data_IF_990486984958
#
_entry.id   IF_990486984958
#
_cell.length_a   1.000
_cell.length_b   1.000
_cell.length_c   1.000
_cell.angle_alpha   90.00
_cell.angle_beta   90.00
_cell.angle_gamma   90.00
#
_symmetry.space_group_name_H-M   'P 1'
#
loop_
_entity.id
_entity.type
_entity.pdbx_description
1 polymer ?
#
# COMPACT_ATOMS: atom_id res chain seq x y z
N UNK A 1 7.50 -8.34 35.25
CA UNK A 1 8.27 -8.11 33.87
C UNK A 1 7.70 -8.54 32.58
N UNK A 2 6.87 -8.16 31.80
CA UNK A 2 6.69 -8.54 30.61
C UNK A 2 7.79 -8.38 29.71
N UNK A 3 8.62 -9.85 29.44
CA UNK A 3 9.59 -10.11 28.96
C UNK A 3 8.46 -9.38 27.02
N UNK A 4 8.99 -8.33 26.91
CA UNK A 4 8.49 -8.34 24.96
C UNK A 4 9.27 -9.06 24.19
N UNK A 5 8.24 -9.82 23.87
CA UNK A 5 8.98 -11.13 22.80
C UNK A 5 9.57 -10.30 21.42
N UNK A 6 10.85 -10.47 21.56
CA UNK A 6 11.83 -9.84 20.22
C UNK A 6 11.40 -10.44 18.83
N UNK A 7 10.91 -9.70 17.55
CA UNK A 7 11.13 -10.72 16.74
C UNK A 7 12.69 -11.00 16.19
N UNK A 8 12.65 -11.95 15.42
CA UNK A 8 13.46 -12.64 15.48
C UNK A 8 15.02 -12.47 14.92
N UNK A 9 14.66 -10.63 14.51
CA UNK A 9 15.94 -9.72 14.45
C UNK A 9 15.94 -8.52 15.11
N UNK A 10 15.06 -8.29 16.23
CA UNK A 10 15.02 -7.26 17.43
C UNK A 10 13.62 -6.22 16.48
N UNK A 11 13.01 -6.61 16.39
CA UNK A 11 11.91 -6.03 15.29
C UNK A 11 10.74 -6.23 16.19
N UNK A 12 9.99 -5.34 16.35
CA UNK A 12 8.07 -5.18 16.79
C UNK A 12 7.59 -5.56 15.89
N UNK A 13 6.60 -6.45 15.51
CA UNK A 13 5.40 -6.48 14.90
C UNK A 13 4.44 -5.29 15.68
N UNK A 14 4.13 -4.53 14.71
CA UNK A 14 2.69 -3.14 14.95
C UNK A 14 1.37 -3.54 14.45
N UNK A 15 0.70 -2.94 15.29
CA UNK A 15 -0.77 -3.00 14.59
C UNK A 15 -1.44 -1.95 14.96
N UNK A 16 -3.05 -1.22 14.73
CA UNK A 16 -3.62 -0.84 15.55
C UNK A 16 -4.02 -1.39 16.81
N UNK A 17 -4.78 -0.84 17.57
CA UNK A 17 -6.11 -1.31 18.58
C UNK A 17 -6.78 -2.54 17.61
N UNK A 18 -7.78 -2.99 17.46
CA UNK A 18 -8.61 -3.45 16.83
C UNK A 18 -9.41 -2.27 16.65
N UNK A 19 -10.41 -2.45 15.66
CA UNK A 19 -11.46 -1.41 15.14
C UNK A 19 -12.24 -2.26 13.67
N UNK A 20 -13.50 -2.27 14.42
CA UNK A 20 -14.18 -2.74 13.02
C UNK A 20 -14.31 -2.05 11.96
N UNK A 21 -14.50 -3.08 11.19
CA UNK A 21 -14.67 -3.33 9.56
C UNK A 21 -13.13 -2.23 8.98
N UNK A 22 -12.06 -2.53 9.60
CA UNK A 22 -11.10 -1.41 9.30
C UNK A 22 -9.92 -2.81 8.50
N UNK A 23 -9.81 -2.70 6.81
CA UNK A 23 -9.42 -3.79 6.48
C UNK A 23 -7.75 -3.14 6.03
N UNK A 24 -7.70 -1.95 5.51
CA UNK A 24 -6.72 -1.13 5.39
C UNK A 24 -6.23 -0.23 6.08
N UNK A 25 -4.80 0.02 6.71
CA UNK A 25 -4.33 0.84 7.67
C UNK A 25 -3.07 1.89 7.14
N UNK A 26 -3.26 3.09 7.48
CA UNK A 26 -2.22 3.86 7.17
C UNK A 26 -1.15 3.72 8.77
N UNK A 27 0.58 3.49 8.58
CA UNK A 27 1.32 3.37 9.71
C UNK A 27 2.57 4.50 9.09
N UNK A 28 2.64 4.87 10.74
CA UNK A 28 3.67 6.22 9.95
C UNK A 28 4.74 6.32 11.09
N UNK A 29 5.78 7.04 11.13
CA UNK A 29 6.91 7.55 11.90
C UNK A 29 7.67 8.46 11.27
N UNK A 30 7.51 9.96 12.13
CA UNK A 30 8.85 10.93 12.04
C UNK A 30 9.52 10.72 12.78
N UNK A 31 11.22 10.36 12.29
CA UNK A 31 12.59 10.61 12.83
C UNK A 31 13.16 12.10 12.16
N UNK A 32 13.55 12.91 13.77
CA UNK A 32 14.34 13.99 13.62
C UNK A 32 15.86 14.26 13.90
N UNK A 33 16.36 15.45 14.10
CA UNK A 33 17.55 15.00 14.11
C UNK A 33 18.85 13.84 13.73
N UNK A 34 18.39 13.72 12.47
CA UNK A 34 19.12 12.39 11.61
C UNK A 34 20.63 12.63 11.72
N UNK A 35 21.73 12.09 12.01
CA UNK A 35 22.96 12.23 10.83
C UNK A 35 22.70 11.99 9.68
N UNK A 36 23.88 12.82 8.82
CA UNK A 36 23.58 13.15 7.40
C UNK A 36 23.98 11.26 7.38
N UNK A 37 23.14 10.64 6.31
CA UNK A 37 23.72 9.47 5.81
C UNK A 37 23.56 9.74 4.09
N UNK A 38 23.74 8.58 3.34
CA UNK A 38 24.23 8.36 1.58
C UNK A 38 23.67 7.05 1.45
N UNK A 39 23.74 6.35 2.12
CA UNK A 39 22.84 5.34 1.92
C UNK A 39 22.11 4.27 3.09
N UNK A 40 21.00 3.73 2.08
CA UNK A 40 20.04 3.32 3.50
C UNK A 40 19.18 2.25 2.67
N UNK A 41 19.12 1.03 3.80
CA UNK A 41 17.95 0.28 3.19
C UNK A 41 16.94 -0.02 4.35
N UNK A 42 15.55 -0.64 3.50
CA UNK A 42 14.41 -0.50 4.57
C UNK A 42 14.20 -1.93 4.43
N UNK A 43 14.33 -3.07 5.45
CA UNK A 43 13.45 -4.54 4.98
C UNK A 43 12.44 -4.39 5.90
N UNK A 44 11.24 -4.94 5.30
CA UNK A 44 10.19 -4.54 5.44
C UNK A 44 9.49 -6.05 5.58
N UNK A 45 8.33 -6.80 6.46
CA UNK A 45 7.78 -7.52 6.74
C UNK A 45 6.33 -7.41 6.79
N UNK A 46 4.99 -7.84 6.39
CA UNK A 46 3.38 -7.49 6.56
C UNK A 46 2.71 -9.11 6.09
N UNK A 47 1.82 -8.80 7.09
CA UNK A 47 0.98 -10.07 7.12
C UNK A 47 -0.04 -10.19 6.13
N UNK A 48 0.09 -9.18 4.68
CA UNK A 48 -0.90 -9.26 3.59
C UNK A 48 0.29 -8.21 2.23
N UNK A 49 -0.73 -7.39 2.13
CA UNK A 49 -0.01 -6.32 1.09
C UNK A 49 0.19 -5.21 1.95
N UNK A 50 1.68 -4.46 1.25
CA UNK A 50 2.18 -3.09 1.84
C UNK A 50 2.11 -2.31 0.91
N UNK A 51 2.59 -0.94 1.14
CA UNK A 51 3.20 0.25 -0.06
C UNK A 51 4.16 0.95 0.74
N UNK A 52 5.16 0.83 0.37
CA UNK A 52 6.00 1.64 1.81
C UNK A 52 6.08 3.33 1.08
N UNK A 53 6.15 4.12 1.65
CA UNK A 53 7.04 5.46 1.57
C UNK A 53 7.85 5.82 2.35
N UNK A 54 8.81 6.77 1.65
CA UNK A 54 9.43 7.07 2.44
C UNK A 54 9.72 8.63 2.21
N UNK A 55 9.27 9.55 2.74
CA UNK A 55 9.01 11.07 2.49
C UNK A 55 8.22 11.42 1.93
N UNK A 56 7.19 10.72 1.75
CA UNK A 56 5.94 11.33 0.90
C UNK A 56 6.27 10.67 -0.22
N UNK A 57 7.47 9.93 -0.61
CA UNK A 57 7.22 9.37 -2.02
C UNK A 57 7.06 7.86 -1.94
N UNK A 58 6.67 6.68 -2.75
CA UNK A 58 6.04 5.50 -2.75
C UNK A 58 7.78 4.79 -3.56
N UNK A 59 8.18 3.88 -2.23
CA UNK A 59 9.13 3.10 -2.76
C UNK A 59 8.58 1.78 -3.69
N UNK A 60 8.69 1.93 -4.77
CA UNK A 60 8.53 0.79 -5.73
C UNK A 60 9.04 1.32 -6.95
N UNK A 61 9.29 0.50 -8.13
CA UNK A 61 9.66 1.22 -9.24
C UNK A 61 8.83 1.29 -10.03
N UNK A 62 7.82 0.51 -9.41
CA UNK A 62 6.05 0.57 -10.29
C UNK A 62 5.22 1.30 -9.42
N UNK A 63 4.96 2.70 -9.86
CA UNK A 63 3.73 3.21 -9.24
C UNK A 63 2.49 2.56 -9.00
N UNK A 64 2.09 1.89 -9.30
CA UNK A 64 0.80 1.26 -8.91
C UNK A 64 0.98 0.03 -8.42
N UNK A 65 1.74 -0.92 -8.28
CA UNK A 65 1.95 -2.23 -7.75
C UNK A 65 1.85 -2.17 -6.00
N UNK A 66 1.40 -2.73 -5.72
CA UNK A 66 1.52 -2.93 -3.80
C UNK A 66 2.97 -4.02 -3.96
N UNK A 67 3.20 -3.85 -2.63
CA UNK A 67 4.20 -5.12 -2.64
C UNK A 67 3.66 -6.26 -1.64
N UNK A 68 3.97 -7.08 -2.36
CA UNK A 68 2.73 -8.21 -1.59
C UNK A 68 4.08 -9.61 -0.88
N UNK A 69 3.47 -9.74 0.50
CA UNK A 69 4.31 -10.38 1.18
C UNK A 69 3.54 -11.69 1.73
N UNK A 70 2.60 -12.28 0.90
CA UNK A 70 1.61 -13.32 1.12
C UNK A 70 2.20 -14.30 0.43
N UNK A 71 2.67 -15.48 0.51
CA UNK A 71 2.92 -16.73 -0.07
C UNK A 71 2.30 -17.85 0.70
N UNK A 72 1.27 -18.30 0.89
CA UNK A 72 0.97 -19.88 1.37
C UNK A 72 1.69 -19.90 3.21
N UNK A 73 0.36 -19.10 3.53
CA UNK A 73 0.69 -18.73 5.36
C UNK A 73 2.26 -18.21 5.71
N UNK A 74 3.23 -17.94 4.62
CA UNK A 74 4.93 -17.34 5.00
C UNK A 74 4.43 -15.93 5.21
N UNK A 75 5.21 -15.53 6.22
CA UNK A 75 5.82 -14.28 6.10
C UNK A 75 7.36 -13.86 5.42
N UNK A 76 6.71 -13.46 4.28
CA UNK A 76 7.75 -12.81 3.86
C UNK A 76 8.41 -11.35 3.87
N UNK A 77 10.18 -11.07 4.05
CA UNK A 77 10.49 -10.01 4.26
C UNK A 77 10.97 -9.26 2.73
N UNK A 78 11.20 -8.13 2.38
CA UNK A 78 11.43 -7.43 1.24
C UNK A 78 12.81 -6.46 1.52
N UNK A 79 13.69 -6.53 1.13
CA UNK A 79 14.41 -5.26 1.55
C UNK A 79 14.59 -4.29 0.31
N UNK A 80 14.69 -2.87 0.38
CA UNK A 80 14.49 -1.94 0.00
C UNK A 80 15.96 -1.15 -0.43
N UNK A 81 16.45 -0.59 -1.23
CA UNK A 81 17.42 0.12 -1.18
C UNK A 81 16.54 1.86 -1.37
N UNK A 82 16.51 2.91 -0.40
CA UNK A 82 15.87 3.74 -0.10
C UNK A 82 16.60 4.93 0.27
N UNK A 83 18.19 4.64 -0.08
CA UNK A 83 19.26 6.21 -0.45
C UNK A 83 18.89 6.98 -1.16
N UNK A 84 17.97 6.87 -1.92
CA UNK A 84 17.31 7.92 -3.10
C UNK A 84 16.11 8.92 -2.56
N UNK A 85 16.17 8.62 -1.76
CA UNK A 85 14.53 9.07 -0.49
C UNK A 85 15.21 10.00 0.48
N UNK A 86 16.31 9.69 1.24
CA UNK A 86 16.90 10.19 2.36
C UNK A 86 17.93 11.27 2.29
N UNK A 87 18.33 11.55 0.54
CA UNK A 87 19.19 12.70 0.84
C UNK A 87 19.61 13.79 1.45
N UNK A 88 20.39 14.37 1.82
CA UNK A 88 20.06 15.44 3.05
C UNK A 88 19.34 15.94 3.72
N UNK A 89 18.55 15.04 4.26
CA UNK A 89 17.48 15.46 5.46
C UNK A 89 17.77 15.26 7.07
N UNK A 90 17.67 16.21 7.85
CA UNK A 90 17.50 15.71 9.11
C UNK A 90 16.38 15.37 9.87
N UNK A 91 15.25 14.68 9.13
CA UNK A 91 13.75 14.60 9.16
C UNK A 91 13.72 13.56 8.17
N UNK A 92 13.01 12.51 8.65
CA UNK A 92 12.46 11.12 7.61
C UNK A 92 11.51 11.02 8.10
N UNK A 93 10.33 10.90 7.09
CA UNK A 93 8.92 10.65 7.25
C UNK A 93 9.34 8.76 7.05
N UNK A 94 8.64 7.57 7.59
CA UNK A 94 8.42 6.53 7.16
C UNK A 94 7.14 6.67 7.30
N UNK A 95 6.16 5.82 5.87
CA UNK A 95 5.11 5.46 5.98
C UNK A 95 4.28 4.28 5.10
N UNK A 96 3.59 3.13 6.11
CA UNK A 96 3.33 2.08 5.51
C UNK A 96 1.91 1.88 5.27
N UNK A 97 1.37 1.77 3.80
CA UNK A 97 -0.19 1.47 3.83
C UNK A 97 0.00 -0.49 4.02
N UNK A 98 -0.71 -0.43 4.99
CA UNK A 98 -1.24 -2.02 4.95
C UNK A 98 -2.37 -2.38 4.70
N UNK A 99 -2.43 -3.51 3.89
CA UNK A 99 -3.93 -4.07 3.83
C UNK A 99 -3.62 -5.62 4.01
N UNK A 100 -4.69 -6.01 5.13
CA UNK A 100 -4.74 -7.62 5.59
C UNK A 100 -5.37 -8.65 4.52
N UNK A 101 -5.10 -9.62 4.81
CA UNK A 101 -5.26 -11.09 3.94
C UNK A 101 -5.96 -11.99 4.87
N UNK A 102 -7.16 -12.39 4.57
CA UNK A 102 -7.79 -13.13 4.88
C UNK A 102 -8.31 -12.79 6.38
N UNK A 103 -8.64 -11.50 6.30
CA UNK A 103 -9.64 -10.71 7.51
C UNK A 103 -8.90 -10.46 8.88
N UNK A 104 -7.41 -10.97 9.08
CA UNK A 104 -7.04 -10.40 10.04
C UNK A 104 -6.45 -9.24 10.11
N UNK A 105 -6.07 -8.45 11.49
CA UNK A 105 -6.22 -7.06 11.69
C UNK A 105 -4.49 -6.75 10.66
N UNK A 106 -4.31 -5.53 9.84
CA UNK A 106 -3.37 -5.18 9.56
C UNK A 106 -2.09 -5.33 10.38
N UNK A 107 -0.72 -6.15 9.97
CA UNK A 107 0.06 -6.42 10.65
C UNK A 107 1.81 -5.71 9.98
N UNK A 108 2.60 -4.98 10.55
CA UNK A 108 3.72 -4.66 9.86
C UNK A 108 5.25 -4.96 11.10
N UNK A 109 6.11 -5.14 10.89
CA UNK A 109 7.52 -5.07 11.02
C UNK A 109 8.53 -4.33 10.10
N UNK A 110 8.99 -3.77 10.66
CA UNK A 110 10.15 -2.87 9.48
C UNK A 110 11.39 -2.60 10.06
N UNK A 111 12.41 -2.49 9.67
CA UNK A 111 13.72 -2.03 10.34
C UNK A 111 14.70 -1.40 9.03
N UNK A 112 14.66 0.15 9.54
CA UNK A 112 15.68 0.74 8.47
C UNK A 112 17.25 0.65 9.60
N UNK A 113 18.23 0.81 8.43
CA UNK A 113 19.19 0.46 8.51
C UNK A 113 20.24 2.16 7.38
N UNK A 114 20.65 2.87 8.17
CA UNK A 114 21.32 3.87 7.28
C UNK A 114 22.71 4.72 7.95
N UNK A 115 23.87 4.87 7.21
CA UNK A 115 25.26 5.49 7.39
C UNK A 115 25.56 6.04 5.82
N UNK A 116 26.85 7.14 6.42
CA UNK A 116 27.74 7.41 5.97
C UNK A 116 28.92 6.72 5.47
N UNK A 117 28.92 6.80 4.20
CA UNK A 117 29.95 5.68 3.41
C UNK A 117 31.41 5.98 3.99
N UNK A 118 31.99 7.44 3.72
CA UNK A 118 32.91 8.11 4.02
C UNK A 118 32.98 8.19 5.85
N UNK A 119 31.97 8.59 6.52
CA UNK A 119 32.70 8.60 8.27
C UNK A 119 32.08 7.49 8.87
N UNK A 120 31.32 6.61 8.26
CA UNK A 120 31.06 5.36 8.86
C UNK A 120 29.78 5.58 9.88
N UNK A 121 29.01 6.97 10.01
CA UNK A 121 28.47 7.42 10.96
C UNK A 121 26.93 6.82 10.45
N UNK A 122 25.71 6.58 11.30
CA UNK A 122 24.87 5.73 11.00
C UNK A 122 23.57 5.59 12.18
N UNK A 123 22.30 5.18 11.43
CA UNK A 123 21.58 4.78 12.50
C UNK A 123 20.37 3.80 12.33
N UNK A 124 19.75 3.09 12.78
CA UNK A 124 18.85 2.26 12.67
C UNK A 124 17.10 2.92 13.46
N UNK A 125 16.79 2.38 12.92
CA UNK A 125 15.14 2.70 13.20
C UNK A 125 14.60 1.32 12.95
N UNK A 126 13.68 0.77 13.92
CA UNK A 126 12.58 0.09 13.91
C UNK A 126 11.59 0.33 14.40
N UNK A 127 10.49 -0.30 13.31
CA UNK A 127 8.97 -0.47 14.07
C UNK A 127 8.96 -0.75 15.81
N UNK A 128 8.11 0.11 16.34
CA UNK A 128 7.96 -0.17 17.65
C UNK A 128 6.31 0.93 18.19
N UNK A 129 6.12 0.94 19.43
CA UNK A 129 4.62 1.67 20.00
C UNK A 129 4.63 3.16 19.65
N UNK A 130 6.00 3.46 19.57
CA UNK A 130 5.65 5.06 18.75
C UNK A 130 5.27 5.67 17.44
N UNK A 131 4.71 4.39 16.81
CA UNK A 131 4.32 4.52 15.50
C UNK A 131 2.84 4.99 15.68
N UNK A 132 2.18 5.68 14.72
CA UNK A 132 1.13 5.98 15.00
C UNK A 132 0.25 5.14 13.59
N UNK A 133 -1.19 4.55 14.21
CA UNK A 133 -1.97 4.39 13.21
C UNK A 133 -3.55 5.15 12.55
N UNK A 134 -3.84 5.09 11.62
CA UNK A 134 -4.93 5.49 11.32
C UNK A 134 -5.76 4.19 10.54
N UNK A 135 -6.88 4.38 10.41
CA UNK A 135 -7.78 3.83 9.39
C UNK A 135 -7.50 4.25 8.04
N UNK A 136 -7.10 3.76 6.42
CA UNK A 136 -7.45 4.06 5.51
C UNK A 136 -8.32 4.77 4.98
N UNK A 137 -8.19 5.72 4.05
CA UNK A 137 -9.57 6.15 3.16
C UNK A 137 -9.47 5.11 1.82
N UNK A 138 -9.09 3.82 2.11
CA UNK A 138 -9.73 3.15 1.03
C UNK A 138 -9.59 1.25 2.13
N UNK A 139 -10.66 1.03 1.97
CA UNK A 139 -11.10 -0.22 2.58
C UNK A 139 -11.70 -1.51 1.70
N UNK A 140 -11.61 -2.56 2.03
CA UNK A 140 -11.63 -3.88 1.28
C UNK A 140 -13.19 -4.39 2.16
N UNK A 141 -14.37 -4.92 1.35
CA UNK A 141 -15.24 -5.43 1.48
C UNK A 141 -15.52 -6.68 2.20
N UNK A 142 -16.46 -7.52 2.44
CA UNK A 142 -16.45 -8.96 2.76
C UNK A 142 -16.31 -9.58 1.48
N UNK A 143 -16.75 -9.49 0.21
CA UNK A 143 -16.83 -9.76 -0.95
C UNK A 143 -15.12 -9.32 -1.83
N UNK A 144 -14.35 -8.77 -1.21
CA UNK A 144 -13.25 -8.45 -1.83
C UNK A 144 -13.02 -7.39 -2.72
N UNK A 145 -13.54 -6.85 -2.84
CA UNK A 145 -14.29 -5.31 -3.19
C UNK A 145 -13.49 -3.95 -2.41
N UNK A 146 -12.43 -3.15 -3.03
CA UNK A 146 -12.53 -2.01 -2.30
C UNK A 146 -13.50 -0.96 -2.50
N UNK A 147 -13.58 -0.46 -1.34
CA UNK A 147 -14.05 1.07 -1.75
C UNK A 147 -13.67 2.11 -1.08
N UNK A 148 -13.58 3.34 -1.59
CA UNK A 148 -13.08 4.55 -1.53
C UNK A 148 -13.88 5.66 -1.56
N UNK A 149 -13.10 6.44 0.18
CA UNK A 149 -14.36 7.87 0.23
C UNK A 149 -12.91 9.16 0.03
N UNK A 150 -12.91 9.35 -1.53
CA UNK A 150 -12.54 10.43 -1.45
C UNK A 150 -12.20 11.79 -1.12
N UNK A 151 -13.60 12.06 -0.81
CA UNK A 151 -13.43 13.25 0.00
C UNK A 151 -12.52 12.80 1.46
N UNK A 152 -12.49 11.98 2.00
CA UNK A 152 -11.28 11.74 3.21
C UNK A 152 -10.32 12.03 2.66
N UNK A 153 -9.98 11.75 1.49
CA UNK A 153 -8.53 11.69 0.90
C UNK A 153 -7.11 12.66 1.67
N UNK A 154 -6.25 12.30 2.09
CA UNK A 154 -5.14 13.55 2.90
C UNK A 154 -3.82 13.44 2.15
N UNK A 155 -3.60 13.92 1.06
CA UNK A 155 -2.26 14.44 0.60
C UNK A 155 -1.14 13.39 1.10
N UNK A 156 -1.01 14.74 2.22
CA UNK A 156 0.37 14.54 3.18
C UNK A 156 0.06 13.02 4.39
N UNK A 157 -0.51 12.23 4.60
CA UNK A 157 -0.30 11.38 5.48
C UNK A 157 0.61 10.41 5.30
N UNK A 158 1.13 10.44 4.35
CA UNK A 158 2.56 9.75 4.33
C UNK A 158 3.96 10.04 4.83
N UNK A 159 3.85 12.29 4.83
CA UNK A 159 4.96 12.72 5.25
C UNK A 159 4.01 14.01 5.69
N UNK A 160 4.92 15.06 6.18
CA UNK A 160 4.68 16.42 6.87
C UNK A 160 2.78 16.25 7.43
N UNK A 161 2.42 15.24 8.32
CA UNK A 161 0.79 15.22 8.95
C UNK A 161 1.32 16.14 10.05
N UNK A 162 -0.02 16.49 10.00
CA UNK A 162 -0.70 17.99 10.89
C UNK A 162 -1.69 17.58 11.28
N UNK A 163 -2.66 17.02 11.53
CA UNK A 163 -3.69 16.80 11.68
C UNK A 163 -3.78 14.85 12.41
N UNK A 164 -3.11 15.12 13.98
CA UNK A 164 -2.94 13.63 14.42
C UNK A 164 -3.80 13.64 15.05
N UNK A 165 -5.23 14.14 15.27
CA UNK A 165 -6.26 14.45 15.75
C UNK A 165 -7.34 12.49 15.60
N UNK A 166 -6.71 12.24 14.49
CA UNK A 166 -7.64 11.07 13.92
C UNK A 166 -6.39 9.67 14.23
N UNK A 167 -4.98 9.76 14.96
CA UNK A 167 -4.31 8.74 14.68
C UNK A 167 -3.92 8.18 16.14
N UNK A 168 -3.57 7.03 16.32
CA UNK A 168 -3.67 6.38 17.85
C UNK A 168 -2.43 5.72 17.57
N UNK A 169 -1.60 5.68 18.48
CA UNK A 169 -0.53 4.79 18.79
C UNK A 169 -0.63 3.22 18.40
N UNK A 170 0.77 2.67 17.77
CA UNK A 170 0.12 1.52 17.44
C UNK A 170 0.64 0.87 18.81
N UNK A 171 0.08 -0.58 18.87
CA UNK A 171 -0.23 -1.44 19.13
C UNK A 171 0.96 -2.55 19.03
N UNK A 172 2.18 -3.40 20.06
CA UNK A 172 2.80 -4.29 19.86
C UNK A 172 1.95 -5.59 19.57
N UNK A 173 2.48 -6.20 19.08
CA UNK A 173 1.30 -7.73 18.81
C UNK A 173 2.52 -8.72 19.32
N UNK A 174 1.85 -9.22 20.48
CA UNK A 174 2.92 -10.40 20.81
C UNK A 174 2.88 -11.58 19.93
N UNK A 175 3.96 -12.38 19.62
CA UNK A 175 4.37 -13.16 18.71
C UNK A 175 3.62 -14.54 19.58
N UNK A 176 2.32 -15.05 18.94
CA UNK A 176 1.88 -16.28 18.83
C UNK A 176 3.27 -17.05 17.97
N UNK A 177 3.07 -17.95 18.89
CA UNK A 177 4.88 -18.96 19.18
C UNK A 177 5.14 -19.73 17.94
N UNK A 178 3.77 -20.38 16.96
CA UNK A 178 3.69 -20.88 16.04
C UNK A 178 3.65 -20.46 14.69
N UNK A 179 3.31 -19.37 14.31
CA UNK A 179 2.95 -18.75 13.03
C UNK A 179 3.87 -17.90 12.58
N UNK A 180 4.89 -17.22 13.09
CA UNK A 180 6.11 -16.03 13.34
C UNK A 180 7.59 -16.69 12.80
N UNK A 181 7.37 -17.76 12.45
CA UNK A 181 8.77 -18.23 12.04
C UNK A 181 9.08 -17.91 10.28
N UNK A 182 9.54 -16.70 10.53
CA UNK A 182 9.87 -16.45 9.00
C UNK A 182 11.03 -17.76 8.62
N UNK A 183 9.97 -18.32 7.50
CA UNK A 183 11.39 -19.65 7.03
C UNK A 183 11.89 -18.96 6.20
N UNK A 184 13.34 -18.76 7.31
CA UNK A 184 14.93 -18.59 6.13
C UNK A 184 15.14 -20.56 5.41
N UNK A 185 14.42 -21.31 5.21
CA UNK A 185 14.20 -22.62 5.17
C UNK A 185 14.28 -22.99 3.60
N UNK A 186 15.62 -22.88 2.67
CA UNK A 186 15.87 -23.63 1.92
C UNK A 186 14.66 -23.47 0.55
N UNK A 187 14.08 -22.81 -0.61
CA UNK A 187 13.18 -23.42 -1.34
C UNK A 187 12.60 -21.99 -1.60
N UNK A 188 12.58 -21.08 -1.60
CA UNK A 188 12.08 -20.26 -2.96
C UNK A 188 10.88 -19.66 -2.40
N UNK A 189 10.15 -19.27 -1.41
CA UNK A 189 9.48 -18.24 -1.51
C UNK A 189 9.77 -17.05 -1.48
N UNK A 190 10.31 -16.60 -2.59
CA UNK A 190 10.42 -15.32 -2.91
C UNK A 190 8.94 -14.21 -3.47
N UNK A 191 9.31 -12.96 -2.47
CA UNK A 191 8.30 -12.11 -2.33
C UNK A 191 7.63 -12.02 -3.82
N UNK A 192 6.37 -11.66 -3.98
CA UNK A 192 5.60 -11.54 -5.46
C UNK A 192 5.90 -9.89 -5.49
N UNK A 193 7.11 -9.94 -6.23
CA UNK A 193 7.00 -8.33 -6.76
C UNK A 193 5.88 -8.15 -8.02
N UNK A 194 5.36 -7.28 -8.02
CA UNK A 194 4.37 -6.91 -9.28
C UNK A 194 4.51 -5.51 -10.00
N UNK A 195 4.31 -6.25 -11.04
CA UNK A 195 4.74 -4.71 -12.06
C UNK A 195 4.03 -5.05 -13.33
N UNK A 196 3.45 -3.45 -13.68
CA UNK A 196 1.85 -3.26 -14.85
C UNK A 196 2.80 -3.36 -16.31
N UNK A 197 2.11 -4.79 -16.50
CA UNK A 197 2.57 -5.43 -18.13
C UNK A 197 2.34 -4.66 -19.23
N UNK A 198 0.89 -4.09 -18.61
CA UNK A 198 0.47 -3.17 -19.97
C UNK A 198 -0.85 -2.37 -19.72
N UNK A 199 -0.38 -1.16 -20.08
CA UNK A 199 -2.00 -0.34 -19.59
C UNK A 199 -2.92 -0.56 -21.15
N UNK A 200 -3.75 -1.36 -21.13
CA UNK A 200 -4.98 -1.08 -22.46
C UNK A 200 -6.16 -0.35 -21.97
N UNK A 201 -6.62 0.68 -22.80
CA UNK A 201 -7.97 1.67 -22.80
C UNK A 201 -9.39 0.16 -23.22
N UNK A 202 -10.13 0.47 -22.50
CA UNK A 202 -11.69 -0.08 -22.93
C UNK A 202 -12.38 0.47 -23.51
N UNK A 203 -13.52 0.13 -24.47
CA UNK A 203 -13.88 0.61 -25.33
C UNK A 203 -15.54 0.54 -24.76
N UNK A 204 -16.60 1.77 -25.21
CA UNK A 204 -17.70 1.70 -24.41
C UNK A 204 -18.51 0.71 -25.50
N UNK A 205 -19.16 0.01 -24.83
CA UNK A 205 -20.10 -1.34 -25.90
C UNK A 205 -22.16 -1.20 -25.46
N UNK A 206 -22.01 -0.33 -24.22
CA UNK A 206 -23.58 0.29 -24.13
C UNK A 206 -23.74 1.01 -23.09
N UNK A 207 -24.38 2.25 -23.48
CA UNK A 207 -24.62 3.32 -22.41
C UNK A 207 -26.25 3.69 -22.29
N UNK A 208 -26.85 3.58 -20.91
CA UNK A 208 -27.76 4.18 -20.42
C UNK A 208 -28.00 5.48 -20.23
N UNK A 209 -29.35 5.46 -19.31
CA UNK A 209 -29.29 7.15 -18.37
C UNK A 209 -28.26 7.02 -17.62
N UNK A 210 -28.08 6.31 -16.99
CA UNK A 210 -27.09 5.97 -15.32
C UNK A 210 -26.42 4.94 -14.99
N UNK A 211 -25.87 4.35 -16.48
CA UNK A 211 -25.09 3.24 -16.71
C UNK A 211 -23.92 3.14 -17.97
N UNK A 212 -22.97 2.93 -17.87
CA UNK A 212 -22.04 2.46 -19.04
C UNK A 212 -21.23 1.27 -18.99
N UNK A 213 -20.88 0.76 -19.79
CA UNK A 213 -20.73 -0.62 -19.93
C UNK A 213 -19.26 -0.40 -20.56
N UNK A 214 -17.87 -0.68 -20.06
CA UNK A 214 -16.41 -0.34 -20.94
C UNK A 214 -15.98 -2.26 -21.20
N UNK A 215 -15.95 -2.85 -22.54
CA UNK A 215 -14.64 -3.64 -22.49
C UNK A 215 -13.78 -3.63 -23.08
N UNK A 216 -12.80 -4.24 -22.32
CA UNK A 216 -11.44 -4.82 -22.62
C UNK A 216 -11.58 -5.82 -24.41
N UNK A 217 -10.34 -5.42 -24.66
CA UNK A 217 -10.04 -6.19 -26.08
C UNK A 217 -9.47 -7.70 -25.35
N UNK A 218 -9.00 -7.96 -24.03
CA UNK A 218 -8.56 -9.56 -23.51
C UNK A 218 -9.67 -9.48 -22.15
N UNK A 219 -9.35 -10.44 -22.23
CA UNK A 219 -8.96 -11.00 -20.35
C UNK A 219 -7.99 -10.25 -19.63
N UNK A 220 -7.88 -9.62 -18.46
CA UNK A 220 -6.86 -9.83 -17.70
C UNK A 220 -6.86 -10.12 -16.02
N UNK A 221 -5.76 -9.82 -15.35
CA UNK A 221 -5.99 -9.62 -13.90
C UNK A 221 -4.99 -8.57 -13.38
N UNK A 222 -5.71 -7.53 -12.59
CA UNK A 222 -5.15 -6.24 -12.35
C UNK A 222 -6.01 -5.74 -11.61
N UNK A 223 -5.69 -3.97 -12.16
CA UNK A 223 -6.51 -3.02 -11.57
C UNK A 223 -7.08 -2.27 -12.53
N UNK A 224 -8.14 -1.93 -12.20
CA UNK A 224 -9.21 -0.47 -13.59
C UNK A 224 -8.76 0.74 -12.53
N UNK A 225 -8.38 1.70 -13.67
CA UNK A 225 -8.27 3.15 -13.63
C UNK A 225 -9.57 3.84 -14.13
N UNK A 226 -10.62 4.33 -13.62
CA UNK A 226 -11.62 5.51 -14.09
C UNK A 226 -11.44 7.04 -13.97
N UNK A 227 -10.72 7.19 -14.78
CA UNK A 227 -10.98 8.98 -14.98
C UNK A 227 -12.58 9.67 -15.18
N UNK A 228 -12.92 10.44 -14.14
CA UNK A 228 -14.41 11.09 -13.69
C UNK A 228 -13.92 12.34 -13.83
N UNK A 229 -14.86 13.07 -14.40
CA UNK A 229 -14.62 14.43 -14.06
C UNK A 229 -15.96 14.97 -14.42
N UNK A 230 -16.03 16.22 -13.66
CA UNK A 230 -17.41 16.98 -13.67
C UNK A 230 -18.64 16.05 -12.53
N UNK A 231 -17.76 15.46 -11.28
CA UNK A 231 -18.40 14.71 -10.54
C UNK A 231 -18.39 15.70 -9.06
N UNK A 232 -19.64 15.64 -8.43
CA UNK A 232 -19.50 16.38 -7.24
C UNK A 232 -19.12 16.14 -5.77
N UNK A 233 -18.37 16.35 -5.29
CA UNK A 233 -18.31 15.94 -3.59
C UNK A 233 -18.93 14.93 -2.79
N UNK A 234 -18.85 13.70 -2.46
CA UNK A 234 -19.95 12.73 -2.58
C UNK A 234 -20.52 12.34 -3.63
N UNK A 235 -20.40 12.01 -4.39
CA UNK A 235 -20.95 11.33 -5.61
C UNK A 235 -20.28 10.09 -5.38
N UNK A 236 -21.71 9.25 -5.35
CA UNK A 236 -20.90 7.55 -5.53
C UNK A 236 -20.79 7.27 -6.62
N UNK A 237 -20.04 6.57 -7.11
CA UNK A 237 -20.14 5.62 -8.26
C UNK A 237 -19.64 4.35 -7.50
N UNK A 238 -20.14 3.02 -8.87
CA UNK A 238 -20.05 1.67 -8.46
C UNK A 238 -19.45 1.46 -9.81
N UNK A 239 -18.09 0.57 -9.93
CA UNK A 239 -16.95 0.07 -10.46
C UNK A 239 -17.04 -1.56 -10.26
N UNK A 240 -17.89 -2.22 -10.99
CA UNK A 240 -18.41 -3.24 -10.82
C UNK A 240 -18.65 -4.37 -9.47
N UNK A 241 -19.27 -3.31 -8.41
CA UNK A 241 -19.31 -3.37 -6.71
C UNK A 241 -18.21 -3.14 -5.89
N UNK A 242 -16.75 -1.91 -6.75
CA UNK A 242 -16.19 -1.16 -6.35
C UNK A 242 -16.92 0.08 -6.13
N UNK A 243 -16.91 0.54 -4.79
CA UNK A 243 -17.84 1.70 -4.56
C UNK A 243 -16.87 2.74 -4.64
N UNK A 244 -17.10 3.91 -5.01
CA UNK A 244 -16.03 5.22 -5.22
C UNK A 244 -16.78 6.14 -4.94
N UNK A 245 -16.28 7.11 -3.37
CA UNK A 245 -16.93 8.31 -3.34
C UNK A 245 -16.08 9.17 -4.04
N UNK A 246 -16.57 10.29 -4.95
CA UNK A 246 -16.45 11.11 -5.46
C UNK A 246 -15.60 12.88 -4.22
N UNK A 247 -14.34 13.44 -4.84
CA UNK A 247 -14.05 14.12 -4.56
C UNK A 247 -13.98 15.43 -4.83
N UNK A 248 -14.70 15.55 -5.85
CA UNK A 248 -14.85 16.35 -7.00
C UNK A 248 -13.78 17.24 -7.32
N UNK A 249 -12.76 16.52 -7.25
CA UNK A 249 -11.58 17.66 -8.18
C UNK A 249 -12.14 16.91 -10.00
N UNK A 250 -11.21 17.99 -10.80
CA UNK A 250 -11.38 17.58 -12.16
C UNK A 250 -9.97 16.67 -12.62
N UNK A 251 -10.85 15.38 -13.23
CA UNK A 251 -10.15 14.70 -13.77
C UNK A 251 -9.70 13.15 -12.68
N UNK A 252 -10.75 13.37 -11.84
CA UNK A 252 -10.19 12.41 -10.36
C UNK A 252 -10.48 10.85 -10.82
N UNK A 253 -9.34 10.43 -10.81
CA UNK A 253 -8.86 8.81 -10.43
C UNK A 253 -9.59 7.99 -9.37
N UNK A 254 -10.32 7.14 -9.73
CA UNK A 254 -11.00 5.97 -9.36
C UNK A 254 -10.22 4.73 -9.69
N UNK A 255 -9.18 4.23 -8.46
CA UNK A 255 -8.42 3.23 -8.89
C UNK A 255 -8.59 2.12 -7.32
N UNK A 256 -8.39 1.09 -7.84
CA UNK A 256 -7.85 -0.01 -6.41
C UNK A 256 -6.38 -0.13 -6.46
N UNK A 257 -6.57 -0.18 -4.67
CA UNK A 257 -5.37 0.10 -4.30
C UNK A 257 -4.10 -1.41 -3.90
N UNK A 258 -5.04 -2.38 -3.22
CA UNK A 258 -4.38 -3.65 -3.18
C UNK A 258 -5.38 -4.84 -3.58
N UNK A 259 -6.73 -5.01 -4.55
CA UNK A 259 -7.85 -5.80 -4.52
C UNK A 259 -7.43 -5.81 -6.27
N UNK A 260 -6.38 -6.79 -6.77
CA UNK A 260 -6.34 -7.11 -8.30
C UNK A 260 -7.07 -8.41 -8.21
N UNK A 261 -7.78 -8.10 -9.46
CA UNK A 261 -9.42 -8.71 -9.63
C UNK A 261 -9.27 -9.10 -11.73
N UNK A 262 -10.02 -10.16 -11.87
CA UNK A 262 -10.10 -10.62 -12.83
C UNK A 262 -10.82 -9.58 -13.75
N UNK A 263 -10.32 -8.83 -14.57
CA UNK A 263 -11.56 -7.79 -16.27
C UNK A 263 -11.42 -8.18 -17.00
N UNK A 264 -12.56 -8.32 -17.87
CA UNK A 264 -12.70 -8.28 -19.40
C UNK A 264 -13.72 -7.34 -19.69
N UNK A 265 -14.85 -6.63 -18.82
CA UNK A 265 -15.56 -5.81 -19.37
C UNK A 265 -15.86 -4.88 -17.59
N UNK A 266 -16.33 -3.71 -17.78
CA UNK A 266 -16.89 -3.28 -16.67
C UNK A 266 -18.40 -2.58 -16.64
N UNK A 267 -19.30 -3.01 -15.73
CA UNK A 267 -20.09 -1.69 -15.86
C UNK A 267 -19.81 -0.84 -14.82
N UNK A 268 -20.04 0.99 -15.43
CA UNK A 268 -19.81 1.67 -13.98
C UNK A 268 -21.36 2.58 -14.28
N UNK A 269 -21.74 2.61 -12.88
CA UNK A 269 -23.33 3.02 -12.46
C UNK A 269 -22.76 4.00 -11.14
N UNK A 270 -24.01 4.80 -11.09
CA UNK A 270 -23.63 5.81 -9.85
C UNK A 270 -24.74 6.25 -9.22
N UNK A 271 -24.66 6.78 -8.22
CA UNK A 271 -26.29 7.90 -7.38
C UNK A 271 -27.12 8.33 -8.40
N UNK A 272 -28.20 9.10 -8.03
CA UNK A 272 -28.77 9.72 -8.93
C UNK A 272 -28.19 11.32 -9.24
N UNK A 273 -26.53 11.52 -9.19
CA UNK A 273 -26.39 12.89 -9.81
C UNK A 273 -25.90 11.83 -10.67
N UNK A 274 -25.39 10.85 -10.88
CA UNK A 274 -24.29 10.16 -12.00
C UNK A 274 -24.61 10.30 -13.44
N UNK A 275 -23.89 10.60 -14.27
CA UNK A 275 -24.04 10.36 -15.98
C UNK A 275 -23.15 10.17 -16.61
N UNK A 276 -23.10 8.73 -17.37
CA UNK A 276 -22.12 8.09 -18.26
C UNK A 276 -21.30 9.22 -18.73
N UNK A 277 -21.16 10.66 -19.42
CA UNK A 277 -20.54 11.42 -19.82
C UNK A 277 -19.65 12.02 -18.76
N UNK A 278 -19.63 11.80 -17.46
CA UNK A 278 -18.64 11.89 -16.39
C UNK A 278 -17.09 10.95 -16.76
N UNK A 279 -17.08 10.18 -17.38
CA UNK A 279 -16.32 8.88 -17.22
C UNK A 279 -15.85 9.31 -18.54
N UNK A 280 -14.64 9.85 -18.21
CA UNK A 280 -13.41 10.11 -19.45
C UNK A 280 -12.72 9.40 -19.79
N UNK A 281 -12.13 8.25 -19.30
CA UNK A 281 -11.27 7.38 -19.76
C UNK A 281 -11.42 5.74 -19.01
N UNK A 282 -11.40 4.65 -19.16
CA UNK A 282 -11.43 3.40 -18.90
C UNK A 282 -9.58 2.71 -19.13
N UNK A 283 -9.12 2.22 -18.45
CA UNK A 283 -7.63 1.75 -18.22
C UNK A 283 -7.96 0.50 -17.71
N UNK A 284 -7.12 -0.36 -18.12
CA UNK A 284 -6.83 -1.49 -17.64
C UNK A 284 -5.59 -1.44 -17.03
N UNK A 285 -4.96 -2.41 -16.20
CA UNK A 285 -3.50 -1.99 -15.82
C UNK A 285 -3.20 -4.12 -15.79
N UNK A 286 -2.91 -4.06 -16.37
CA UNK A 286 -2.59 -6.20 -16.64
C UNK A 286 -1.17 -6.07 -15.44
N UNK A 287 -1.34 -6.82 -14.84
CA UNK A 287 -0.13 -7.02 -13.67
C UNK A 287 0.04 -8.43 -14.00
N UNK A 288 1.55 -8.44 -13.90
CA UNK A 288 2.63 -9.53 -14.13
C UNK A 288 3.25 -9.50 -12.67
N UNK A 289 4.00 -11.01 -12.25
CA UNK A 289 4.72 -11.11 -11.46
C UNK A 289 6.50 -10.87 -12.22
N UNK A 290 7.08 -9.32 -11.95
CA UNK A 290 8.11 -9.08 -12.28
C UNK A 290 9.34 -9.84 -11.87
N UNK A 291 10.23 -10.28 -12.66
CA UNK A 291 11.72 -10.83 -12.19
C UNK A 291 12.05 -10.19 -11.21
N UNK A 292 12.91 -10.63 -10.33
CA UNK A 292 12.96 -9.65 -8.70
C UNK A 292 14.34 -9.06 -8.93
N UNK A 293 14.77 -8.16 -9.13
CA UNK A 293 15.69 -7.36 -9.28
C UNK A 293 17.01 -8.05 -8.75
N UNK A 294 17.65 -8.50 -9.08
CA UNK A 294 19.17 -9.30 -8.52
C UNK A 294 19.32 -8.34 -7.31
N UNK A 295 18.78 -8.32 -6.21
CA UNK A 295 18.71 -8.22 -4.65
C UNK A 295 20.68 -8.29 -4.51
N UNK A 296 21.70 -7.44 -4.97
CA UNK A 296 22.82 -7.18 -3.93
C UNK A 296 23.79 -8.69 -3.33
N UNK A 297 23.92 -9.56 -4.01
CA UNK A 297 25.27 -10.10 -3.92
C UNK A 297 26.67 -9.09 -3.65
N UNK A 298 27.04 -9.20 -2.44
CA UNK A 298 28.38 -8.44 -2.05
C UNK A 298 28.27 -8.17 -1.34
N UNK A 299 27.73 -8.01 0.41
CA UNK A 299 28.75 -6.96 0.96
C UNK A 299 29.47 -8.32 2.03
N UNK A 300 30.57 -8.35 1.50
CA UNK A 300 31.90 -9.18 1.98
C UNK A 300 32.83 -9.62 0.91
N UNK A 301 33.94 -8.94 0.21
CA UNK A 301 35.42 -8.78 -0.03
C UNK A 301 35.96 -7.52 0.59
#
# INVERSE_FOLDING_TARGET
MATAAQAQFGWQWISSQPMDGVSQLWMRRTYTNLPYTDRATITLASNGMARLYVNGRFVNPDPVAPQCFYAHNSRIMQTFDVSPYIVRTDTLDIALWCASANGEPCAAALRLDAHDKESGVGFTATTDTTWMCRPATVQTDSSGYEWTDGTQWHSTWSYNETDWARWTPAIALKEKTEHQKTDHQKGACRPLCLTVKAVTEASPTETDKRSVTYAFPHAFMGFVRVTIRDARPGETIFINGMRYICNGTIDEQAIGRFAMLPWRSITITGDRRFKPEQVQNVEGLEMEAAPQPKIFRHWGE
#
